data_IF_350578201586
#
_entry.id   IF_350578201586
#
_cell.length_a   1.000
_cell.length_b   1.000
_cell.length_c   1.000
_cell.angle_alpha   90.00
_cell.angle_beta   90.00
_cell.angle_gamma   90.00
#
_symmetry.space_group_name_H-M   'P 1'
#
loop_
_entity.id
_entity.type
_entity.pdbx_description
1 polymer ?
#
# COMPACT_ATOMS: atom_id res chain seq x y z
N UNK A 1 8.21 14.72 -0.17
CA UNK A 1 7.59 13.41 0.02
C UNK A 1 6.13 13.73 -0.95
N UNK A 2 5.40 13.61 -1.89
CA UNK A 2 4.60 13.79 -2.92
C UNK A 2 3.31 12.98 -2.42
N UNK A 3 2.14 12.96 -1.53
CA UNK A 3 1.42 11.75 -1.27
C UNK A 3 0.54 11.97 -2.32
N UNK A 4 -0.14 10.81 -2.76
CA UNK A 4 -1.33 10.59 -3.77
C UNK A 4 -1.95 9.32 -3.52
N UNK A 5 -3.37 9.20 -4.11
CA UNK A 5 -3.58 8.18 -4.20
C UNK A 5 -2.94 7.11 -4.98
N UNK A 6 -3.20 5.67 -4.56
CA UNK A 6 -2.47 4.56 -5.30
C UNK A 6 -3.17 4.62 -6.70
N UNK A 7 -2.77 4.21 -7.96
CA UNK A 7 -3.46 3.57 -8.90
C UNK A 7 -2.97 2.21 -9.28
N UNK A 8 -3.58 1.37 -10.41
CA UNK A 8 -3.58 0.15 -10.83
C UNK A 8 -1.87 -0.24 -11.11
N UNK A 9 -1.12 0.98 -11.73
CA UNK A 9 0.08 0.91 -12.64
C UNK A 9 1.08 0.56 -10.73
N UNK A 10 0.98 1.32 -9.62
CA UNK A 10 1.28 1.23 -8.40
C UNK A 10 1.53 -0.34 -7.82
N UNK A 11 0.57 -1.26 -8.22
CA UNK A 11 0.49 -2.56 -8.05
C UNK A 11 1.89 -3.69 -7.74
N UNK A 12 2.49 -3.02 -8.93
CA UNK A 12 3.39 -3.91 -8.98
C UNK A 12 4.57 -3.51 -7.01
N UNK A 13 5.07 -2.18 -7.51
CA UNK A 13 5.48 -1.43 -6.33
C UNK A 13 5.38 -1.73 -4.83
N UNK A 14 3.63 -1.52 -4.99
CA UNK A 14 3.19 -1.71 -3.60
C UNK A 14 3.34 -3.56 -3.41
N UNK A 15 3.36 -4.40 -4.13
CA UNK A 15 3.75 -5.82 -3.83
C UNK A 15 4.90 -6.34 -3.06
N UNK A 16 6.41 -5.16 -3.94
CA UNK A 16 7.37 -5.34 -3.37
C UNK A 16 7.64 -5.09 -1.95
N UNK A 17 7.11 -3.29 -1.89
CA UNK A 17 7.11 -3.51 -0.67
C UNK A 17 6.64 -3.72 0.20
N UNK A 18 5.06 -4.26 0.09
CA UNK A 18 4.54 -4.98 1.38
C UNK A 18 5.56 -6.25 1.65
N UNK A 19 6.51 -6.80 0.59
CA UNK A 19 6.75 -8.17 0.85
C UNK A 19 7.79 -8.06 1.35
N UNK A 20 8.76 -6.78 1.35
CA UNK A 20 9.86 -6.54 1.77
C UNK A 20 9.75 -6.27 3.31
N UNK A 21 8.78 -5.85 3.98
CA UNK A 21 8.64 -5.67 5.24
C UNK A 21 7.94 -7.44 5.95
N UNK A 22 8.18 -8.12 5.07
CA UNK A 22 8.23 -9.22 5.96
C UNK A 22 9.34 -9.71 6.87
N UNK A 23 9.13 -9.94 7.96
CA UNK A 23 7.85 -10.75 9.18
C UNK A 23 6.99 -9.86 9.20
N UNK A 24 7.10 -8.62 9.24
CA UNK A 24 5.85 -7.20 10.17
C UNK A 24 4.72 -7.45 9.57
N UNK A 25 4.74 -7.88 8.17
CA UNK A 25 3.31 -8.15 7.69
C UNK A 25 3.35 -9.68 6.89
N UNK A 26 2.22 -10.32 6.15
CA UNK A 26 2.45 -11.15 5.95
C UNK A 26 2.81 -11.00 3.92
N UNK A 27 3.55 -12.01 3.79
CA UNK A 27 3.75 -12.10 2.34
C UNK A 27 2.47 -11.79 1.74
N UNK A 28 1.86 -11.68 0.56
CA UNK A 28 0.84 -11.31 -0.34
C UNK A 28 1.46 -11.34 -1.87
N UNK A 29 0.57 -12.19 -2.50
CA UNK A 29 0.80 -12.70 -4.09
C UNK A 29 -0.04 -11.28 -5.05
N UNK A 30 0.80 -10.83 -6.24
CA UNK A 30 -0.12 -9.96 -7.26
C UNK A 30 -1.58 -9.72 -7.34
N UNK A 31 -2.50 -11.01 -6.69
CA UNK A 31 -3.86 -11.09 -7.21
C UNK A 31 -4.49 -10.94 -5.97
N UNK A 32 -3.46 -11.24 -4.62
CA UNK A 32 -4.08 -11.02 -3.00
C UNK A 32 -4.30 -9.35 -3.04
N UNK A 33 -3.14 -8.80 -3.76
CA UNK A 33 -2.83 -7.04 -3.73
C UNK A 33 -3.79 -6.29 -4.43
N UNK A 34 -4.11 -6.91 -5.63
CA UNK A 34 -5.16 -6.48 -6.66
C UNK A 34 -6.70 -6.64 -5.49
N UNK A 35 -7.18 -8.01 -5.15
CA UNK A 35 -7.87 -7.65 -4.33
C UNK A 35 -8.23 -6.74 -3.22
N UNK A 36 -6.87 -6.38 -2.84
CA UNK A 36 -7.05 -5.83 -0.94
C UNK A 36 -6.68 -4.31 -1.71
N UNK A 37 -6.48 -4.03 -3.01
CA UNK A 37 -6.67 -2.65 -3.15
C UNK A 37 -8.26 -2.50 -3.76
N UNK A 38 -8.78 -3.48 -4.74
CA UNK A 38 -10.50 -2.90 -4.25
C UNK A 38 -11.26 -3.23 -3.39
N UNK A 39 -10.83 -4.13 -2.64
CA UNK A 39 -11.55 -3.69 -1.29
C UNK A 39 -10.89 -2.74 0.10
N UNK A 40 -10.08 -1.98 -0.17
CA UNK A 40 -9.28 -0.68 0.75
C UNK A 40 -9.98 0.27 0.47
N UNK A 41 -10.76 0.66 1.75
CA UNK A 41 -11.32 2.04 1.54
C UNK A 41 -10.38 3.51 1.57
N UNK A 42 -9.08 3.50 1.62
CA UNK A 42 -8.05 4.28 1.24
C UNK A 42 -7.01 3.55 0.51
N UNK A 43 -6.07 3.54 -0.27
CA UNK A 43 -5.01 3.53 -0.71
C UNK A 43 -4.04 4.31 -1.05
N UNK A 44 -3.06 5.09 -0.46
CA UNK A 44 -2.24 6.17 -0.88
C UNK A 44 -0.74 5.51 -0.86
N UNK A 45 -0.14 6.23 -1.45
CA UNK A 45 1.70 5.77 -2.05
C UNK A 45 2.13 7.24 -1.87
N UNK A 46 3.25 7.28 -0.90
CA UNK A 46 4.19 8.11 -0.95
C UNK A 46 5.37 8.24 -2.26
N UNK A 47 5.75 9.17 -2.93
CA UNK A 47 6.66 9.74 -3.77
C UNK A 47 7.63 10.18 -3.62
N UNK A 48 8.90 9.99 -3.64
CA UNK A 48 10.40 10.94 -3.47
C UNK A 48 10.96 11.41 -4.85
N UNK A 49 10.43 12.57 -5.16
CA UNK A 49 10.78 13.36 -6.36
C UNK A 49 11.69 12.75 -6.74
N UNK A 50 13.20 13.05 -5.59
CA UNK A 50 14.73 12.59 -5.85
C UNK A 50 14.92 11.37 -5.83
N UNK A 51 13.91 10.32 -5.85
CA UNK A 51 14.46 8.97 -5.87
C UNK A 51 14.87 8.66 -6.80
N UNK A 52 15.70 7.58 -7.50
CA UNK A 52 16.55 6.72 -8.36
C UNK A 52 15.22 6.06 -8.96
N UNK A 53 14.77 5.44 -7.95
CA UNK A 53 13.68 4.02 -7.92
C UNK A 53 12.50 4.40 -8.52
N UNK A 54 12.18 3.74 -9.86
CA UNK A 54 10.78 4.70 -10.29
C UNK A 54 9.49 3.97 -9.30
N UNK A 55 8.70 4.81 -9.07
CA UNK A 55 7.45 4.72 -8.63
C UNK A 55 7.30 5.02 -6.90
N UNK A 56 7.00 4.41 -5.97
CA UNK A 56 6.05 4.84 -4.68
C UNK A 56 7.24 4.45 -4.19
N UNK A 57 7.63 4.87 -2.78
CA UNK A 57 8.61 4.37 -1.97
C UNK A 57 8.28 3.74 -1.17
N UNK A 58 7.12 4.27 -0.33
CA UNK A 58 5.90 3.82 0.83
C UNK A 58 4.59 3.86 0.47
N UNK A 59 3.72 2.70 1.15
CA UNK A 59 2.50 2.36 0.67
C UNK A 59 2.02 2.88 2.12
N UNK A 60 0.02 3.34 2.28
CA UNK A 60 -0.78 3.40 3.36
C UNK A 60 -1.99 2.75 2.82
N UNK A 61 -2.26 1.58 3.17
CA UNK A 61 -3.73 0.73 2.88
C UNK A 61 -4.59 0.92 4.38
N UNK A 62 -5.51 1.45 4.24
CA UNK A 62 -6.73 1.98 5.14
C UNK A 62 -7.91 1.14 4.37
N UNK A 63 -8.30 -0.50 5.24
CA UNK A 63 -9.44 -0.80 5.26
C UNK A 63 -11.08 -0.04 6.55
N UNK A 64 -11.87 -0.89 6.01
CA UNK A 64 -12.28 -0.56 6.65
C UNK A 64 -12.18 -1.75 7.99
N UNK A 65 -12.04 -0.93 9.10
CA UNK A 65 -12.38 -1.87 10.57
C UNK A 65 -13.61 -2.41 10.95
N UNK A 66 -13.58 -3.48 12.03
CA UNK A 66 -14.83 -4.15 12.59
C UNK A 66 -16.08 -2.94 13.05
N UNK A 67 -15.45 -2.00 12.65
CA UNK A 67 -16.78 -1.03 13.49
C UNK A 67 -15.95 -0.03 14.77
N UNK A 68 -15.42 -1.18 15.24
CA UNK A 68 -14.98 -0.56 16.72
C UNK A 68 -13.92 0.68 16.32
N UNK A 69 -14.35 1.62 17.28
CA UNK A 69 -13.51 3.10 17.42
C UNK A 69 -12.14 2.77 17.76
N UNK A 70 -11.22 3.90 17.31
CA UNK A 70 -9.75 3.76 18.68
C UNK A 70 -9.92 3.87 19.73
N UNK A 71 -9.89 3.40 21.02
CA UNK A 71 -9.88 3.66 21.65
C UNK A 71 -8.52 4.92 22.37
N UNK A 72 -8.93 5.56 22.42
CA UNK A 72 -7.95 6.75 22.59
C UNK A 72 -6.93 7.14 23.72
#
# INVERSE_FOLDING_TARGET
VLIRPATSDDLGRMLELNNAAVPAVNELTLDEMVWFFAVARCCLVAEVPSSTVPGPAALLVGLDGPGVGYDS
#
